data_IF_149970791308
#
_entry.id   IF_149970791308
#
_cell.length_a   1.000
_cell.length_b   1.000
_cell.length_c   1.000
_cell.angle_alpha   90.00
_cell.angle_beta   90.00
_cell.angle_gamma   90.00
#
_symmetry.space_group_name_H-M   'P 1'
#
loop_
_entity.id
_entity.type
_entity.pdbx_description
1 polymer ?
#
# COMPACT_ATOMS: atom_id res chain seq x y z
N UNK A 1 -27.09 -0.30 19.06
CA UNK A 1 -26.02 -1.07 18.47
C UNK A 1 -24.81 -0.85 18.91
N UNK A 2 -23.39 -1.33 19.23
CA UNK A 2 -22.37 -1.15 19.27
C UNK A 2 -21.93 -0.06 18.03
N UNK A 3 -21.12 0.82 18.57
CA UNK A 3 -20.79 1.86 17.58
C UNK A 3 -19.49 0.59 16.30
N UNK A 4 -19.60 1.09 15.38
CA UNK A 4 -18.57 0.52 14.48
C UNK A 4 -17.02 0.93 14.77
N UNK A 5 -16.53 -0.21 14.30
CA UNK A 5 -14.84 0.38 14.29
C UNK A 5 -14.39 0.77 13.08
N UNK A 6 -13.79 1.73 12.92
CA UNK A 6 -12.82 2.69 11.63
C UNK A 6 -11.64 1.74 11.25
N UNK A 7 -11.81 1.25 10.25
CA UNK A 7 -10.22 0.02 9.90
C UNK A 7 -10.05 0.31 8.39
N UNK A 8 -8.42 0.36 8.54
CA UNK A 8 -8.01 0.80 6.68
C UNK A 8 -6.93 -0.80 7.09
N UNK A 9 -7.06 -1.20 5.78
CA UNK A 9 -6.74 -2.12 5.35
C UNK A 9 -5.80 -2.49 4.45
N UNK A 10 -4.26 -2.74 4.29
CA UNK A 10 -3.48 -3.11 3.79
C UNK A 10 -3.46 -4.08 2.09
N UNK A 11 -2.78 -4.34 1.32
CA UNK A 11 -3.25 -5.13 0.12
C UNK A 11 -3.01 -6.30 0.49
N UNK A 12 -2.02 -6.82 1.28
CA UNK A 12 -2.34 -8.58 1.88
C UNK A 12 -3.49 -8.52 2.92
N UNK A 13 -4.17 -7.95 3.73
CA UNK A 13 -5.11 -7.68 4.60
C UNK A 13 -6.43 -8.03 3.96
N UNK A 14 -6.68 -7.02 2.54
CA UNK A 14 -7.84 -6.78 1.97
C UNK A 14 -8.19 -7.80 1.22
N UNK A 15 -7.08 -8.07 0.52
CA UNK A 15 -7.10 -9.48 -0.82
C UNK A 15 -7.21 -10.94 -0.04
N UNK A 16 -6.86 -10.74 1.52
CA UNK A 16 -7.22 -12.26 1.66
C UNK A 16 -8.68 -12.25 2.76
N UNK A 17 -9.15 -11.25 2.77
CA UNK A 17 -10.46 -11.21 3.64
C UNK A 17 -11.44 -11.26 2.29
N UNK A 18 -11.14 -10.03 1.26
CA UNK A 18 -12.32 -10.23 0.25
C UNK A 18 -12.11 -11.88 -0.29
N UNK A 19 -11.11 -12.37 -0.51
CA UNK A 19 -11.19 -13.37 -1.45
C UNK A 19 -10.08 -14.44 -0.26
N UNK A 20 -10.81 -15.18 0.58
CA UNK A 20 -10.40 -16.44 1.65
C UNK A 20 -9.60 -17.06 0.74
N UNK A 21 -10.36 -17.14 -0.40
CA UNK A 21 -9.52 -18.87 -1.29
C UNK A 21 -8.27 -18.62 -1.47
N UNK A 22 -7.53 -17.14 -1.42
CA UNK A 22 -6.21 -16.68 -1.99
C UNK A 22 -5.46 -17.06 -1.03
N UNK A 23 -5.63 -17.23 0.30
CA UNK A 23 -4.83 -17.76 1.52
C UNK A 23 -4.72 -19.64 1.19
N UNK A 24 -5.67 -20.01 0.65
CA UNK A 24 -5.22 -21.67 -0.25
C UNK A 24 -3.91 -21.91 -0.85
N UNK A 25 -3.62 -21.17 -1.21
CA UNK A 25 -1.84 -20.69 -2.15
C UNK A 25 -0.51 -20.79 -1.77
N UNK A 26 -0.94 -20.10 0.14
CA UNK A 26 0.26 -20.13 0.15
C UNK A 26 0.21 -21.63 1.20
N UNK A 27 -0.29 -22.10 0.64
CA UNK A 27 -0.21 -24.10 1.94
C UNK A 27 0.60 -24.89 1.27
N UNK A 28 1.12 -24.52 -0.16
CA UNK A 28 1.55 -25.70 -0.85
C UNK A 28 2.88 -26.43 -0.29
N UNK A 29 3.61 -26.27 0.46
CA UNK A 29 4.83 -26.59 0.90
C UNK A 29 4.14 -27.72 2.31
N UNK A 30 4.99 -29.04 2.02
CA UNK A 30 4.49 -30.06 3.43
C UNK A 30 5.67 -29.96 3.84
N UNK A 31 6.07 -30.62 5.30
CA UNK A 31 4.89 -31.31 6.08
C UNK A 31 3.99 -30.34 6.88
N UNK A 32 3.42 -30.54 7.35
CA UNK A 32 1.60 -30.55 9.01
C UNK A 32 3.28 -29.76 10.29
N UNK A 33 3.60 -28.91 9.75
CA UNK A 33 4.23 -28.03 10.87
C UNK A 33 3.16 -27.09 11.67
N UNK A 34 3.32 -26.35 12.80
CA UNK A 34 2.57 -25.27 13.31
C UNK A 34 2.03 -24.40 12.57
N UNK A 35 2.85 -24.02 11.60
CA UNK A 35 2.03 -23.31 10.39
C UNK A 35 0.37 -23.66 9.66
N UNK A 36 0.57 -24.69 9.91
CA UNK A 36 -1.13 -25.05 9.26
C UNK A 36 -2.00 -25.30 10.56
N UNK A 37 -1.92 -24.65 11.78
CA UNK A 37 -3.09 -24.93 12.77
C UNK A 37 -3.01 -23.09 12.62
N UNK A 38 -1.53 -22.61 12.67
CA UNK A 38 -1.87 -20.66 12.24
C UNK A 38 -3.04 -20.51 11.15
N UNK A 39 -2.48 -21.18 9.87
CA UNK A 39 -3.72 -20.91 8.44
C UNK A 39 -5.16 -20.84 9.13
N UNK A 40 -5.38 -22.61 9.76
CA UNK A 40 -6.48 -22.13 10.21
C UNK A 40 -7.10 -21.12 10.51
N UNK A 41 -6.70 -20.90 11.68
CA UNK A 41 -6.93 -20.04 12.82
C UNK A 41 -6.93 -18.84 11.93
N UNK A 42 -6.20 -18.11 10.71
CA UNK A 42 -6.21 -16.72 10.12
C UNK A 42 -7.39 -17.03 9.64
N UNK A 43 -7.57 -18.27 8.54
CA UNK A 43 -9.19 -18.27 8.17
C UNK A 43 -10.27 -18.40 8.61
N UNK A 44 -10.15 -18.65 9.99
CA UNK A 44 -11.33 -18.30 10.81
C UNK A 44 -11.48 -16.59 10.86
N UNK A 45 -10.73 -16.37 11.03
CA UNK A 45 -10.34 -14.64 11.68
C UNK A 45 -10.83 -13.70 10.29
N UNK A 46 -10.42 -14.21 9.42
CA UNK A 46 -10.55 -13.46 7.74
C UNK A 46 -12.48 -13.77 7.21
N UNK A 47 -12.66 -14.63 7.70
CA UNK A 47 -13.87 -14.89 7.38
C UNK A 47 -15.39 -14.40 8.68
N UNK A 48 -14.56 -14.33 10.29
CA UNK A 48 -14.98 -13.39 10.97
C UNK A 48 -14.70 -11.89 10.59
N UNK A 49 -13.99 -11.18 10.46
CA UNK A 49 -13.60 -10.07 9.69
C UNK A 49 -14.80 -9.79 8.79
N UNK A 50 -14.70 -10.39 7.58
CA UNK A 50 -15.39 -10.19 6.66
C UNK A 50 -17.05 -10.33 6.47
N UNK A 51 -17.50 -11.15 7.35
CA UNK A 51 -18.30 -11.04 8.37
C UNK A 51 -18.97 -9.33 9.12
N UNK A 52 -18.01 -9.19 10.09
CA UNK A 52 -18.08 -7.55 10.61
C UNK A 52 -18.40 -6.92 9.46
N UNK A 53 -17.62 -6.59 8.65
CA UNK A 53 -17.49 -5.97 7.39
C UNK A 53 -19.13 -5.72 6.91
N UNK A 54 -19.38 -7.16 6.40
CA UNK A 54 -21.18 -6.87 5.90
C UNK A 54 -22.21 -6.77 6.82
N UNK A 55 -21.79 -6.55 8.15
CA UNK A 55 -22.82 -6.38 9.16
C UNK A 55 -22.78 -4.89 9.63
N UNK A 56 -22.32 -3.92 8.62
CA UNK A 56 -21.50 -2.83 9.36
C UNK A 56 -20.90 -2.77 10.67
N UNK A 57 -20.56 -3.49 10.84
CA UNK A 57 -19.81 -3.67 12.26
C UNK A 57 -18.08 -3.16 12.21
N UNK A 58 -17.47 -3.26 11.08
CA UNK A 58 -16.29 -2.42 10.52
C UNK A 58 -16.67 -1.61 9.11
N UNK A 59 -16.53 -0.62 9.56
CA UNK A 59 -16.03 0.40 8.62
C UNK A 59 -14.82 -0.05 7.43
N UNK A 60 -14.68 -0.48 6.81
CA UNK A 60 -13.48 -1.15 5.83
C UNK A 60 -13.06 -0.29 4.86
N UNK A 61 -11.68 0.59 5.20
CA UNK A 61 -11.11 1.19 4.35
C UNK A 61 -10.21 0.42 3.34
N UNK A 62 -9.97 0.79 2.40
CA UNK A 62 -8.60 0.40 1.37
C UNK A 62 -8.31 1.80 0.60
N UNK A 63 -6.89 1.92 0.95
CA UNK A 63 -6.08 3.55 0.29
C UNK A 63 -5.78 3.21 -1.05
N UNK A 64 -5.72 4.34 -2.04
CA UNK A 64 -5.65 4.15 -3.42
C UNK A 64 -4.24 3.77 -3.41
N UNK A 65 -3.05 3.86 -3.10
CA UNK A 65 -1.71 3.53 -2.96
C UNK A 65 -1.79 1.78 -2.45
N UNK A 66 -2.76 0.98 -2.40
CA UNK A 66 -2.52 -0.07 -2.43
C UNK A 66 -2.80 -1.30 -3.79
N UNK A 67 -3.73 -0.10 -4.42
CA UNK A 67 -3.89 -0.32 -6.12
C UNK A 67 -2.52 -0.18 -7.04
N UNK A 68 -2.18 1.09 -6.89
CA UNK A 68 -1.08 2.19 -7.80
C UNK A 68 0.15 1.11 -8.00
N UNK A 69 0.54 0.78 -6.63
CA UNK A 69 2.03 0.26 -6.65
C UNK A 69 2.18 -1.19 -6.52
N UNK A 70 1.41 -1.91 -5.38
CA UNK A 70 1.65 -3.18 -4.75
C UNK A 70 0.35 -4.28 -6.31
N UNK A 71 -0.28 -3.67 -6.35
CA UNK A 71 -1.55 -4.29 -7.29
C UNK A 71 -0.99 -4.78 -8.97
N UNK A 72 0.31 -3.94 -9.62
CA UNK A 72 0.81 -4.37 -10.88
C UNK A 72 1.69 -5.64 -10.86
N UNK A 73 2.16 -6.11 -11.76
CA UNK A 73 3.32 -6.84 -12.25
C UNK A 73 4.64 -6.10 -11.94
N UNK A 74 5.58 -7.04 -11.51
CA UNK A 74 6.77 -6.08 -11.02
C UNK A 74 7.81 -4.95 -12.51
N UNK A 75 7.56 -5.93 -13.61
CA UNK A 75 8.09 -5.14 -14.76
C UNK A 75 7.19 -3.95 -15.03
N UNK A 76 5.92 -3.47 -14.84
CA UNK A 76 4.82 -2.76 -15.20
C UNK A 76 4.78 -1.46 -14.05
N UNK A 77 5.48 -1.46 -12.91
CA UNK A 77 6.14 -0.65 -12.18
C UNK A 77 6.60 0.58 -12.80
N UNK A 78 7.69 -0.11 -13.53
CA UNK A 78 8.42 0.73 -14.04
C UNK A 78 7.88 1.54 -15.31
N UNK A 79 6.77 1.25 -16.44
CA UNK A 79 6.10 1.92 -17.05
C UNK A 79 5.00 3.17 -16.49
N UNK A 80 4.48 2.66 -15.10
CA UNK A 80 3.94 3.67 -13.65
C UNK A 80 4.52 4.55 -14.09
N UNK A 81 6.00 4.38 -13.21
CA UNK A 81 6.98 5.45 -12.82
C UNK A 81 6.95 6.43 -14.46
N UNK A 82 7.34 5.92 -15.32
CA UNK A 82 7.48 6.67 -16.66
C UNK A 82 6.65 7.58 -17.07
N UNK A 83 5.36 6.94 -16.99
CA UNK A 83 4.00 7.37 -17.48
C UNK A 83 3.66 9.03 -16.87
N UNK A 84 4.66 8.89 -15.20
CA UNK A 84 3.82 10.33 -14.61
C UNK A 84 4.73 11.53 -15.36
N UNK A 85 3.54 12.06 -15.42
CA UNK A 85 3.48 13.75 -16.34
C UNK A 85 3.24 13.51 -17.83
N UNK A 86 3.49 12.41 -18.48
CA UNK A 86 3.13 12.24 -19.70
C UNK A 86 1.42 11.73 -20.23
N UNK A 87 0.91 11.94 -21.44
CA UNK A 87 -0.17 11.52 -21.66
C UNK A 87 0.25 9.96 -22.23
N UNK A 88 0.87 9.43 -21.74
CA UNK A 88 1.26 7.80 -21.76
C UNK A 88 0.17 7.12 -20.93
N UNK A 89 -0.32 6.05 -21.63
CA UNK A 89 -1.64 4.87 -21.15
C UNK A 89 -0.32 4.40 -19.79
N UNK A 90 -1.25 4.22 -18.61
CA UNK A 90 -0.71 3.86 -17.55
C UNK A 90 -1.15 2.45 -17.76
N UNK A 91 -0.24 1.65 -17.13
CA UNK A 91 -0.27 -0.06 -17.08
C UNK A 91 -1.51 -0.49 -16.65
N UNK A 92 -2.17 -1.17 -16.93
CA UNK A 92 -3.86 -2.57 -16.33
C UNK A 92 -3.31 -3.06 -14.88
N UNK A 93 -4.05 -2.71 -13.91
CA UNK A 93 -3.95 -3.43 -13.20
C UNK A 93 -4.29 -4.91 -13.44
N UNK A 94 -3.52 -6.42 -13.10
CA UNK A 94 -4.22 -7.29 -13.78
C UNK A 94 -5.39 -7.74 -13.38
N UNK A 95 -6.03 -8.68 -14.14
CA UNK A 95 -7.39 -9.03 -14.13
C UNK A 95 -7.68 -9.86 -12.66
N UNK A 96 -6.99 -10.52 -12.18
CA UNK A 96 -6.69 -11.14 -11.10
C UNK A 96 -7.09 -10.47 -9.79
N UNK A 97 -6.26 -9.48 -9.92
CA UNK A 97 -6.38 -8.61 -8.85
C UNK A 97 -7.71 -7.43 -9.02
N UNK A 98 -7.46 -7.38 -10.31
CA UNK A 98 -9.83 -6.41 -10.49
C UNK A 98 -10.67 -7.21 -9.98
N UNK A 99 -10.36 -8.81 -10.15
CA UNK A 99 -11.42 -9.49 -9.40
C UNK A 99 -11.42 -9.16 -8.08
N UNK A 100 -10.60 -9.02 -7.31
CA UNK A 100 -10.22 -9.50 -5.89
C UNK A 100 -10.93 -7.65 -5.23
N UNK A 101 -10.23 -7.23 -6.22
CA UNK A 101 -11.03 -5.20 -5.82
C UNK A 101 -12.29 -5.80 -5.77
N UNK A 102 -12.82 -5.88 -6.68
CA UNK A 102 -14.60 -5.90 -6.97
C UNK A 102 -15.21 -6.83 -6.04
N UNK A 103 -14.45 -7.85 -5.50
CA UNK A 103 -14.94 -8.69 -4.12
C UNK A 103 -14.87 -8.40 -2.59
N UNK A 104 -13.86 -7.15 -2.97
CA UNK A 104 -13.69 -6.16 -1.57
C UNK A 104 -15.07 -5.16 -1.50
N UNK A 105 -15.11 -4.46 -3.02
CA UNK A 105 -16.03 -3.76 -2.36
C UNK A 105 -17.27 -4.36 -2.69
N UNK A 106 -17.77 -5.33 -2.93
CA UNK A 106 -19.03 -6.28 -2.65
C UNK A 106 -19.31 -6.61 -1.20
N UNK A 107 -17.84 -6.95 -0.48
CA UNK A 107 -18.03 -7.28 0.89
C UNK A 107 -18.38 -6.19 1.55
N UNK A 108 -18.22 -4.79 1.57
CA UNK A 108 -18.65 -3.29 2.06
C UNK A 108 -16.65 -2.75 2.23
N UNK A 109 -16.20 -3.12 1.47
CA UNK A 109 -14.58 -1.83 1.52
C UNK A 109 -15.27 -0.93 0.97
N UNK A 110 -14.53 0.16 0.78
CA UNK A 110 -14.81 1.64 0.46
C UNK A 110 -12.76 2.56 0.07
N UNK A 111 -12.80 2.68 -0.92
CA UNK A 111 -11.71 3.13 -1.04
C UNK A 111 -11.87 4.57 -0.51
N UNK A 112 -10.42 4.80 -0.37
CA UNK A 112 -9.60 5.88 0.68
C UNK A 112 -8.62 6.83 -0.37
N UNK A 113 -9.44 8.00 -0.37
CA UNK A 113 -8.55 8.60 -1.49
C UNK A 113 -7.41 9.11 -0.84
N UNK A 114 -6.23 9.27 -1.47
CA UNK A 114 -4.91 9.67 -0.97
C UNK A 114 -4.42 10.64 -2.01
N UNK A 115 -4.53 12.34 -1.62
CA UNK A 115 -4.26 13.09 -2.69
C UNK A 115 -2.85 13.33 -3.59
N UNK A 116 -2.35 11.96 -3.86
CA UNK A 116 -0.71 12.34 -4.49
C UNK A 116 -1.05 12.20 -5.99
N UNK A 117 0.31 12.68 -6.03
CA UNK A 117 1.02 13.00 -7.33
C UNK A 117 1.98 11.79 -7.66
N UNK A 118 1.66 10.83 -9.19
CA UNK A 118 2.81 10.04 -9.44
C UNK A 118 1.98 8.51 -8.96
N UNK A 119 0.63 8.43 -8.30
CA UNK A 119 -0.03 7.02 -8.61
C UNK A 119 -0.42 6.83 -10.04
N UNK A 120 -0.83 5.62 -10.63
CA UNK A 120 -1.15 4.62 -11.37
C UNK A 120 -2.14 5.37 -11.83
N UNK A 121 -2.79 4.65 -13.11
CA UNK A 121 -3.98 4.12 -12.87
C UNK A 121 -4.68 3.48 -12.01
N UNK A 122 -6.08 3.99 -11.21
CA UNK A 122 -6.88 3.47 -10.26
C UNK A 122 -7.71 3.19 -10.89
N UNK A 123 -8.02 1.78 -10.67
CA UNK A 123 -9.40 0.93 -11.47
C UNK A 123 -10.69 2.50 -11.78
N UNK A 124 -11.24 1.73 -12.27
CA UNK A 124 -12.94 3.18 -12.42
C UNK A 124 -13.59 2.10 -11.34
N UNK A 125 -13.56 3.15 -10.14
CA UNK A 125 -14.90 3.47 -8.78
C UNK A 125 -15.98 4.37 -9.33
N UNK A 126 -17.25 3.49 -8.87
CA UNK A 126 -18.55 4.44 -9.13
C UNK A 126 -18.29 5.62 -7.32
N UNK A 127 -19.12 6.48 -7.44
CA UNK A 127 -19.22 7.21 -6.74
C UNK A 127 -19.64 6.38 -4.73
N UNK A 128 -20.45 5.57 -5.05
CA UNK A 128 -20.45 4.76 -4.31
C UNK A 128 -19.10 4.06 -3.40
N UNK A 129 -18.61 3.18 -4.25
CA UNK A 129 -17.02 2.68 -3.79
C UNK A 129 -16.15 3.59 -3.01
N UNK A 130 -16.07 5.34 -3.12
CA UNK A 130 -15.43 5.98 -2.19
C UNK A 130 -16.15 6.03 -0.94
N UNK A 131 -14.73 6.16 -0.14
CA UNK A 131 -14.92 6.39 1.40
C UNK A 131 -15.17 7.93 1.52
N UNK A 132 -16.52 8.02 2.41
CA UNK A 132 -17.00 9.34 2.88
C UNK A 132 -16.53 9.78 3.64
N UNK A 133 -16.20 11.19 4.14
CA UNK A 133 -15.29 12.35 4.69
C UNK A 133 -16.28 12.53 6.18
N UNK A 134 -16.60 11.56 6.60
CA UNK A 134 -17.43 11.38 8.26
C UNK A 134 -16.60 12.30 9.01
N UNK A 135 -14.83 12.15 9.59
CA UNK A 135 -13.98 12.74 10.15
C UNK A 135 -13.80 14.20 10.01
N UNK A 136 -12.99 14.04 8.48
CA UNK A 136 -12.69 15.45 8.48
C UNK A 136 -12.94 15.60 7.00
N UNK A 137 -13.10 17.17 6.54
CA UNK A 137 -13.38 17.56 5.37
C UNK A 137 -12.27 17.46 4.40
N UNK A 138 -12.20 17.39 3.33
CA UNK A 138 -11.60 16.84 1.97
C UNK A 138 -9.92 17.49 2.43
N UNK A 139 -9.99 19.16 2.79
CA UNK A 139 -9.13 20.00 2.91
C UNK A 139 -8.56 19.54 4.17
N UNK A 140 -8.90 19.35 5.08
CA UNK A 140 -8.07 18.92 6.51
C UNK A 140 -7.29 17.67 6.28
N UNK A 141 -8.24 16.39 5.26
CA UNK A 141 -7.32 15.26 5.28
C UNK A 141 -6.39 15.54 4.69
N UNK A 142 -6.33 16.03 3.25
CA UNK A 142 -4.53 16.79 2.52
C UNK A 142 -3.94 17.72 3.06
N UNK A 143 -4.20 18.26 4.38
CA UNK A 143 -3.04 18.95 5.56
C UNK A 143 -2.63 17.94 6.22
N UNK A 144 -3.66 16.98 6.81
CA UNK A 144 -3.01 15.81 7.77
C UNK A 144 -2.18 14.94 7.12
N UNK A 145 -2.73 14.32 5.91
CA UNK A 145 -1.76 13.59 4.95
C UNK A 145 -0.55 14.15 5.14
N UNK A 146 -0.63 15.26 4.63
CA UNK A 146 0.47 16.12 3.85
C UNK A 146 1.98 16.43 5.28
N UNK A 147 1.01 16.52 6.43
CA UNK A 147 1.91 16.81 8.23
C UNK A 147 1.98 15.72 8.11
N UNK A 148 1.51 14.46 8.12
CA UNK A 148 2.23 13.05 7.98
C UNK A 148 3.73 12.41 7.42
N UNK A 149 3.78 12.62 5.97
CA UNK A 149 4.29 12.80 5.02
C UNK A 149 5.69 13.40 5.26
N UNK A 150 5.42 15.02 5.52
CA UNK A 150 6.57 15.92 6.10
C UNK A 150 7.43 15.77 7.06
N UNK A 151 6.96 14.83 8.33
CA UNK A 151 7.17 14.58 9.37
C UNK A 151 8.36 13.37 9.11
N UNK A 152 7.91 12.85 8.60
CA UNK A 152 8.67 11.50 8.08
C UNK A 152 10.06 11.86 6.76
N UNK A 153 9.89 12.90 6.51
CA UNK A 153 10.79 13.51 5.19
C UNK A 153 10.25 13.17 4.12
N UNK A 154 9.45 12.61 3.50
CA UNK A 154 9.29 12.31 2.30
C UNK A 154 10.30 10.60 1.79
N UNK A 155 10.80 9.99 2.59
CA UNK A 155 12.08 9.36 2.86
C UNK A 155 12.15 8.19 1.78
N UNK A 156 10.71 7.36 1.94
CA UNK A 156 10.92 6.34 0.77
C UNK A 156 10.87 6.76 -0.86
N UNK A 157 10.26 8.25 -1.20
CA UNK A 157 10.38 8.72 -2.06
C UNK A 157 11.70 9.15 -2.48
N UNK A 158 12.63 9.76 -1.29
CA UNK A 158 13.72 9.99 -1.35
C UNK A 158 14.41 9.05 -1.91
N UNK A 159 14.30 7.73 -1.11
CA UNK A 159 15.15 6.65 -1.23
C UNK A 159 15.08 6.36 -3.09
N UNK A 160 13.90 6.22 -3.54
CA UNK A 160 13.19 5.66 -5.18
C UNK A 160 14.08 7.03 -5.82
N UNK A 161 14.10 8.12 -5.77
CA UNK A 161 14.78 9.39 -6.41
C UNK A 161 16.08 9.26 -6.14
N UNK A 162 16.69 8.92 -5.20
CA UNK A 162 18.05 8.35 -4.87
C UNK A 162 18.67 7.32 -5.93
N UNK A 163 18.46 6.69 -5.84
CA UNK A 163 18.36 4.89 -6.61
C UNK A 163 18.09 5.42 -8.15
N UNK A 164 16.88 6.18 -8.53
CA UNK A 164 17.01 6.65 -10.02
C UNK A 164 17.95 7.73 -10.35
N UNK A 165 18.14 8.70 -9.26
CA UNK A 165 19.65 9.41 -9.40
C UNK A 165 20.99 8.63 -9.66
N UNK A 166 21.07 7.66 -9.14
CA UNK A 166 22.38 6.92 -9.12
C UNK A 166 22.36 6.05 -10.67
N UNK A 167 21.20 5.81 -11.18
CA UNK A 167 21.03 5.10 -12.33
C UNK A 167 21.61 6.14 -13.51
N UNK A 168 20.41 7.19 -13.46
CA UNK A 168 21.38 8.18 -14.45
C UNK A 168 22.04 8.77 -14.65
N UNK A 169 23.11 8.57 -13.34
CA UNK A 169 25.01 8.29 -13.63
C UNK A 169 25.32 7.53 -13.87
N UNK A 170 24.79 6.14 -13.65
CA UNK A 170 25.83 4.96 -14.38
C UNK A 170 25.75 5.10 -16.16
N UNK A 171 24.22 5.84 -16.69
CA UNK A 171 23.55 5.28 -17.91
C UNK A 171 23.95 6.78 -18.58
N UNK A 172 24.70 7.56 -18.04
CA UNK A 172 25.00 9.22 -18.55
C UNK A 172 24.15 10.31 -18.87
N UNK A 173 23.38 9.61 -18.23
CA UNK A 173 21.67 10.74 -19.32
C UNK A 173 21.77 11.76 -19.32
N UNK A 174 22.44 12.49 -18.45
CA UNK A 174 22.48 14.01 -18.25
C UNK A 174 23.33 14.38 -19.40
N UNK A 175 24.39 13.90 -20.01
CA UNK A 175 24.98 14.10 -21.34
C UNK A 175 24.22 14.20 -22.68
N UNK A 176 23.86 13.29 -22.05
CA UNK A 176 22.30 12.74 -23.59
C UNK A 176 21.01 13.86 -23.36
N UNK A 177 21.04 14.30 -22.19
CA UNK A 177 19.27 15.13 -22.40
C UNK A 177 19.75 16.26 -21.70
N UNK A 178 20.82 17.17 -22.62
CA UNK A 178 21.33 18.49 -21.75
C UNK A 178 20.60 19.40 -22.03
N UNK A 179 18.93 19.20 -23.06
CA UNK A 179 18.00 19.97 -23.01
C UNK A 179 17.01 20.34 -21.91
N UNK A 180 17.18 19.51 -20.74
CA UNK A 180 16.33 19.60 -19.79
C UNK A 180 17.07 20.19 -18.76
N UNK A 181 18.42 20.56 -19.15
CA UNK A 181 19.36 21.34 -17.82
C UNK A 181 18.41 22.63 -17.32
N UNK A 182 17.74 23.01 -18.16
CA UNK A 182 17.62 24.42 -17.61
C UNK A 182 16.18 24.22 -16.68
N UNK A 183 15.52 23.45 -16.96
CA UNK A 183 14.40 22.62 -15.97
C UNK A 183 14.88 22.54 -14.36
N UNK A 184 15.67 21.69 -14.99
CA UNK A 184 16.39 20.85 -13.79
C UNK A 184 17.11 22.25 -13.07
N UNK A 185 17.85 23.35 -13.70
CA UNK A 185 18.19 24.53 -12.44
C UNK A 185 17.22 25.17 -12.13
N UNK A 186 16.28 25.32 -12.91
CA UNK A 186 14.42 26.30 -12.12
C UNK A 186 14.10 25.49 -10.86
N UNK A 187 14.37 24.18 -11.11
CA UNK A 187 13.83 23.29 -9.65
C UNK A 187 15.27 23.24 -8.26
N UNK A 188 16.08 23.90 -9.20
CA UNK A 188 17.10 23.64 -7.76
C UNK A 188 17.93 22.44 -7.77
N UNK A 189 18.22 21.47 -8.71
CA UNK A 189 18.47 20.07 -8.49
C UNK A 189 19.35 19.73 -9.59
N UNK A 190 20.39 18.70 -9.19
CA UNK A 190 20.77 18.07 -10.51
C UNK A 190 20.05 17.77 -11.32
N UNK A 191 20.76 18.01 -12.91
CA UNK A 191 20.34 17.44 -14.11
C UNK A 191 20.08 15.43 -14.10
N UNK A 192 20.49 14.87 -13.33
CA UNK A 192 20.83 13.59 -13.11
C UNK A 192 19.97 13.22 -12.35
N UNK A 193 19.46 14.63 -10.90
CA UNK A 193 18.03 14.01 -10.21
C UNK A 193 16.63 14.41 -10.98
N UNK A 194 17.01 15.39 -11.87
CA UNK A 194 15.57 15.59 -12.60
C UNK A 194 15.38 14.50 -13.60
N UNK A 195 16.41 13.65 -13.80
CA UNK A 195 16.13 12.33 -14.28
C UNK A 195 16.10 11.15 -14.24
N UNK A 196 15.86 11.25 -12.47
CA UNK A 196 15.37 9.99 -11.83
C UNK A 196 15.07 8.71 -12.70
N UNK A 197 13.65 9.28 -12.92
CA UNK A 197 12.54 8.01 -13.62
C UNK A 197 13.48 7.75 -15.07
N UNK A 198 14.13 8.41 -15.74
CA UNK A 198 14.59 7.48 -17.00
C UNK A 198 15.91 7.06 -16.33
N UNK A 199 16.66 7.44 -15.56
CA UNK A 199 17.97 6.32 -14.80
C UNK A 199 16.98 5.15 -14.46
N UNK A 200 15.76 4.58 -14.05
CA UNK A 200 14.91 3.57 -14.13
C UNK A 200 14.22 3.12 -15.20
N UNK A 201 14.24 3.98 -16.16
CA UNK A 201 13.78 3.52 -17.66
C UNK A 201 15.01 2.89 -18.11
N UNK A 202 16.14 3.13 -18.15
CA UNK A 202 16.95 2.92 -18.67
C UNK A 202 17.89 1.58 -18.17
N UNK A 203 17.87 1.45 -16.86
CA UNK A 203 18.32 0.22 -16.43
C UNK A 203 17.33 -1.03 -16.06
N UNK A 204 16.13 -0.66 -16.68
CA UNK A 204 14.81 -1.74 -16.91
C UNK A 204 15.02 -2.66 -18.33
N UNK A 205 15.55 -1.68 -19.02
CA UNK A 205 16.10 -2.15 -20.37
C UNK A 205 17.60 -2.79 -21.03
N UNK A 206 18.58 -2.54 -20.38
CA UNK A 206 19.81 -2.39 -20.27
C UNK A 206 20.89 -2.24 -18.52
N UNK A 207 20.63 -3.28 -18.02
CA UNK A 207 21.00 -3.34 -16.41
C UNK A 207 22.28 -3.13 -17.15
N UNK A 208 22.98 -1.71 -15.84
CA UNK A 208 24.17 -1.36 -15.74
C UNK A 208 24.65 -1.40 -14.50
N UNK A 209 24.22 -1.44 -13.40
CA UNK A 209 24.38 -1.83 -11.61
C UNK A 209 24.05 -2.87 -11.48
N UNK A 210 22.91 -3.72 -11.68
CA UNK A 210 22.79 -4.66 -11.28
C UNK A 210 22.60 -5.59 -12.31
N UNK A 211 23.27 -7.04 -11.38
CA UNK A 211 23.57 -8.01 -12.52
C UNK A 211 22.92 -8.72 -13.69
N UNK A 212 21.26 -8.42 -13.06
CA UNK A 212 20.03 -8.63 -14.36
C UNK A 212 19.30 -7.75 -13.83
N UNK A 213 18.16 -7.72 -15.05
CA UNK A 213 17.27 -7.42 -14.87
C UNK A 213 16.14 -7.58 -13.77
N UNK A 214 16.11 -9.00 -13.69
CA UNK A 214 15.01 -9.57 -12.12
C UNK A 214 16.12 -8.76 -10.78
N UNK A 215 17.03 -8.71 -10.93
CA UNK A 215 17.71 -8.33 -9.34
C UNK A 215 17.10 -6.63 -9.04
N UNK A 216 17.33 -5.78 -10.40
CA UNK A 216 17.37 -4.76 -10.58
C UNK A 216 15.77 -4.56 -10.36
N UNK A 217 14.87 -5.10 -10.48
CA UNK A 217 12.74 -5.15 -10.50
C UNK A 217 12.82 -5.57 -8.97
N UNK A 218 13.54 -6.60 -8.26
CA UNK A 218 13.41 -6.87 -6.85
C UNK A 218 13.61 -5.49 -6.19
N UNK A 219 15.28 -4.80 -6.24
CA UNK A 219 14.87 -3.81 -5.89
C UNK A 219 14.04 -3.16 -5.68
N UNK A 220 14.00 -2.33 -7.23
CA UNK A 220 12.47 -1.58 -7.25
C UNK A 220 11.58 -1.69 -6.71
N UNK A 221 10.85 -3.10 -6.58
CA UNK A 221 9.91 -3.62 -6.17
C UNK A 221 9.75 -3.45 -4.61
N UNK A 222 11.18 -3.40 -3.89
CA UNK A 222 11.05 -2.87 -2.42
C UNK A 222 11.44 -1.04 -1.99
N UNK A 223 11.86 -0.31 -2.73
CA UNK A 223 11.56 0.47 -2.92
C UNK A 223 9.57 1.16 -2.99
N UNK A 224 9.28 0.87 -3.70
CA UNK A 224 8.27 1.22 -4.02
C UNK A 224 7.21 0.28 -3.06
N UNK A 225 7.47 -0.16 -2.47
CA UNK A 225 6.55 -0.69 -1.19
C UNK A 225 6.56 -0.01 0.11
N UNK A 226 7.85 0.45 0.27
CA UNK A 226 8.16 1.34 1.49
C UNK A 226 7.78 2.07 0.82
N UNK A 227 7.33 3.28 -0.19
CA UNK A 227 6.59 4.23 -0.79
C UNK A 227 5.11 4.17 -0.72
N UNK A 228 4.52 2.78 -0.83
CA UNK A 228 3.46 2.46 -0.95
C UNK A 228 2.75 2.20 0.58
N UNK A 229 3.57 1.41 1.51
CA UNK A 229 3.17 1.59 2.94
C UNK A 229 3.51 2.86 4.06
N UNK A 230 3.90 4.14 3.56
CA UNK A 230 3.96 5.22 3.86
C UNK A 230 2.31 6.39 3.70
N UNK A 231 2.20 5.75 2.37
CA UNK A 231 1.02 6.55 1.73
C UNK A 231 -0.18 5.85 2.90
N UNK A 232 0.06 4.77 2.53
CA UNK A 232 -1.03 3.71 3.50
C UNK A 232 -1.67 4.39 4.82
N UNK A 233 -0.37 4.28 5.68
CA UNK A 233 -0.02 5.41 7.23
C UNK A 233 -0.23 6.62 6.98
N UNK A 234 -0.38 7.35 5.71
CA UNK A 234 -0.70 8.60 5.88
C UNK A 234 -2.49 8.80 5.42
N UNK A 235 -2.26 7.75 4.65
CA UNK A 235 -4.13 7.77 4.02
C UNK A 235 -4.83 7.46 5.52
N UNK A 236 -4.37 6.43 6.01
CA UNK A 236 -4.94 6.00 7.54
C UNK A 236 -4.91 7.19 8.65
N UNK A 237 -4.14 7.79 8.95
CA UNK A 237 -3.86 8.81 9.51
C UNK A 237 -5.09 10.22 9.50
N UNK A 238 -4.68 10.17 7.69
CA UNK A 238 -5.88 11.50 7.37
C UNK A 238 -7.42 11.35 7.58
N UNK A 239 -7.84 9.90 7.36
CA UNK A 239 -8.86 10.07 7.53
C UNK A 239 -9.27 9.30 9.48
N UNK A 240 -8.90 9.56 10.24
CA UNK A 240 -8.81 9.28 11.44
C UNK A 240 -9.20 8.14 11.85
N UNK A 241 -9.20 7.15 11.20
CA UNK A 241 -9.57 5.70 11.14
C UNK A 241 -8.57 5.04 12.33
N UNK A 242 -9.87 4.05 13.44
CA UNK A 242 -9.21 3.39 14.64
C UNK A 242 -8.26 2.63 14.53
N UNK A 243 -7.80 1.76 13.44
CA UNK A 243 -7.25 0.91 13.37
C UNK A 243 -6.61 0.91 11.94
N UNK A 244 -5.20 0.04 12.10
CA UNK A 244 -4.40 0.18 10.63
C UNK A 244 -4.19 -1.47 10.34
N UNK A 245 -5.00 -2.57 9.89
CA UNK A 245 -4.51 -3.37 9.51
C UNK A 245 -3.64 -4.09 8.95
N UNK A 246 -2.58 -4.55 9.27
CA UNK A 246 -1.24 -4.95 8.35
C UNK A 246 -0.89 -6.31 8.96
N UNK A 247 -0.18 -7.06 7.94
CA UNK A 247 0.52 -8.31 8.62
C UNK A 247 1.87 -7.61 8.55
N UNK A 248 2.29 -6.57 8.08
CA UNK A 248 3.79 -6.02 7.42
C UNK A 248 4.07 -5.30 8.98
N UNK A 249 4.00 -5.89 10.34
CA UNK A 249 4.97 -5.01 11.26
C UNK A 249 6.14 -5.14 11.39
N UNK A 250 7.00 -5.08 10.23
CA UNK A 250 8.40 -4.88 9.83
C UNK A 250 8.87 -6.00 10.66
N UNK A 251 10.30 -5.99 10.37
CA UNK A 251 11.51 -6.66 11.08
C UNK A 251 12.19 -5.38 12.57
N UNK A 252 12.61 -5.78 13.23
CA UNK A 252 12.59 -4.60 14.02
C UNK A 252 13.99 -3.51 13.74
N UNK A 253 14.59 -3.94 12.34
CA UNK A 253 15.70 -3.46 11.36
C UNK A 253 15.25 -3.18 9.64
N UNK A 254 13.88 -3.17 9.82
CA UNK A 254 13.56 -2.42 8.13
C UNK A 254 13.36 -0.67 8.29
N UNK A 255 13.46 -0.53 7.33
CA UNK A 255 13.01 0.97 7.39
C UNK A 255 11.54 1.00 6.40
N UNK A 256 10.74 0.49 6.97
CA UNK A 256 9.59 0.38 6.66
C UNK A 256 8.84 1.47 7.73
N UNK A 257 8.07 1.67 7.15
CA UNK A 257 6.80 2.67 8.22
C UNK A 257 6.59 2.04 9.61
N UNK A 258 6.57 0.79 9.07
CA UNK A 258 5.89 0.16 10.16
C UNK A 258 6.64 -0.72 10.87
N UNK A 259 8.09 -0.47 10.67
CA UNK A 259 9.19 -0.71 11.34
C UNK A 259 9.69 -0.36 12.67
N UNK A 260 10.14 -0.78 13.45
CA UNK A 260 10.87 -0.33 14.61
C UNK A 260 11.27 1.06 15.06
N UNK A 261 12.22 1.77 13.76
CA UNK A 261 12.45 2.76 14.01
C UNK A 261 11.65 4.24 13.81
N UNK A 262 10.18 3.61 13.20
CA UNK A 262 9.52 4.59 13.32
C UNK A 262 8.11 4.26 14.44
N UNK A 263 7.95 3.46 14.38
CA UNK A 263 7.39 2.80 15.58
C UNK A 263 6.82 4.15 16.55
N UNK A 264 7.64 4.60 17.22
CA UNK A 264 7.54 5.86 18.27
C UNK A 264 6.87 7.21 18.01
N UNK A 265 7.37 7.14 16.56
CA UNK A 265 6.27 8.66 15.67
C UNK A 265 4.87 8.15 15.49
N UNK A 266 5.22 6.99 14.78
CA UNK A 266 3.50 6.25 14.19
C UNK A 266 2.80 6.11 15.33
N UNK A 267 3.24 5.62 16.96
CA UNK A 267 2.17 4.88 17.66
C UNK A 267 1.89 6.23 18.74
N UNK A 268 3.40 7.24 18.98
CA UNK A 268 3.06 8.52 19.82
C UNK A 268 2.42 9.60 19.35
N UNK A 269 3.28 9.89 18.09
CA UNK A 269 2.82 11.28 17.67
C UNK A 269 1.65 11.31 16.75
N UNK A 270 1.66 10.24 15.66
CA UNK A 270 0.30 10.06 14.79
C UNK A 270 -0.87 9.12 15.08
N UNK A 271 -0.66 8.62 16.18
CA UNK A 271 -1.80 7.75 16.93
C UNK A 271 -2.31 6.78 16.28
N UNK A 272 -1.28 6.47 14.83
CA UNK A 272 -1.36 5.18 13.93
C UNK A 272 -1.21 3.90 14.88
N UNK A 273 -2.24 3.19 15.01
CA UNK A 273 -2.56 1.44 15.83
C UNK A 273 -2.31 0.74 14.40
N UNK A 274 -1.27 0.30 14.69
CA UNK A 274 -0.87 -1.15 13.75
C UNK A 274 -1.27 -2.30 14.09
N UNK A 275 -2.46 -3.52 14.23
CA UNK A 275 -2.83 -4.50 13.94
C UNK A 275 -2.70 -6.06 13.33
N UNK A 276 -2.75 -7.21 13.63
CA UNK A 276 -2.57 -7.86 12.97
C UNK A 276 -4.32 -8.70 12.38
N UNK A 277 -4.02 -9.45 11.56
CA UNK A 277 -6.03 -9.46 11.55
C UNK A 277 -6.21 -10.47 12.43
N UNK A 278 -5.14 -11.53 13.61
CA UNK A 278 -5.79 -11.58 14.21
C UNK A 278 -6.15 -11.14 15.55
N UNK A 279 -5.57 -9.87 16.06
CA UNK A 279 -5.72 -8.94 16.69
C UNK A 279 -7.27 -8.47 16.27
N UNK A 280 -7.32 -7.77 15.07
CA UNK A 280 -8.42 -7.13 14.85
C UNK A 280 -9.76 -8.19 15.19
N UNK A 281 -9.26 -9.16 14.91
CA UNK A 281 -10.36 -10.72 14.89
C UNK A 281 -10.82 -10.86 16.61
N UNK A 282 -9.57 -10.69 17.40
CA UNK A 282 -10.04 -10.88 18.85
C UNK A 282 -10.56 -9.51 19.27
N UNK A 283 -9.97 -8.26 18.79
CA UNK A 283 -11.10 -6.89 19.36
C UNK A 283 -12.46 -6.88 18.67
N UNK A 284 -12.63 -7.78 17.79
CA UNK A 284 -14.17 -7.52 16.84
C UNK A 284 -15.08 -8.61 17.71
N UNK A 285 -14.33 -9.85 18.22
CA UNK A 285 -15.08 -10.53 19.05
C UNK A 285 -15.18 -10.33 20.50
N UNK A 286 -13.98 -9.58 21.32
CA UNK A 286 -14.82 -9.09 22.62
C UNK A 286 -15.46 -7.79 22.43
N UNK A 287 -15.72 -7.22 21.26
CA UNK A 287 -17.11 -5.87 20.98
C UNK A 287 -18.29 -7.12 20.39
N UNK A 288 -18.21 -7.64 19.18
CA UNK A 288 -19.07 -7.70 18.85
C UNK A 288 -19.82 -9.54 19.15
N UNK A 289 -19.31 -9.84 19.86
CA UNK A 289 -19.36 -10.87 20.09
C UNK A 289 -18.99 -12.46 18.87
N UNK A 290 -18.49 -13.72 19.16
CA UNK A 290 -18.92 -14.86 17.85
C UNK A 290 -20.25 -15.45 17.82
N UNK A 291 -20.30 -15.52 16.78
CA UNK A 291 -21.32 -16.56 16.01
C UNK A 291 -21.39 -17.83 16.22
N UNK A 292 -21.96 -17.91 18.00
CA UNK A 292 -21.47 -19.37 18.15
C UNK A 292 -23.28 -19.61 17.70
N UNK A 293 -23.57 -20.41 16.95
CA UNK A 293 -24.96 -21.37 16.34
C UNK A 293 -25.22 -21.79 17.95
N UNK A 294 -25.93 -20.91 18.75
CA UNK A 294 -27.02 -21.72 19.37
C UNK A 294 -28.11 -22.94 18.52
N UNK A 295 -27.56 -24.19 18.42
CA UNK A 295 -27.82 -25.38 18.31
C UNK A 295 -29.07 -25.32 19.05
N UNK A 296 -30.05 -24.60 18.77
CA UNK A 296 -31.36 -25.19 19.18
C UNK A 296 -31.81 -26.41 19.21
N UNK A 297 -31.75 -27.52 20.49
CA UNK A 297 -31.79 -28.99 20.56
C UNK A 297 -33.57 -28.86 20.47
#
# INVERSE_FOLDING_TARGET
MKTPISVTFDTNTYSTIANPQIGKLLEKWRPLSRDRLLSKKHRVAWWYIQRCIRKGRIRAGIPEATFAAESLQNTDRVDLLLAVGKKAPRPDIPPIRQDIIRLALATGFRVMHGPRIGYGALPDFDQGDWAVDELYAIGERQDRMSAFIRHFNEYPLRALQDFGTQLSQAHGLAALNQRYAQAAALNNITLDRYLWRNGIGAEAVVPRIHATRDAFLKALRKLMADWADLDIAATHYAYGYDLLCTEDQGKLVSNSIFGGQHATDVQGVFNVQPVTVMDLAAICWKRFGFPVRRWQS
#
